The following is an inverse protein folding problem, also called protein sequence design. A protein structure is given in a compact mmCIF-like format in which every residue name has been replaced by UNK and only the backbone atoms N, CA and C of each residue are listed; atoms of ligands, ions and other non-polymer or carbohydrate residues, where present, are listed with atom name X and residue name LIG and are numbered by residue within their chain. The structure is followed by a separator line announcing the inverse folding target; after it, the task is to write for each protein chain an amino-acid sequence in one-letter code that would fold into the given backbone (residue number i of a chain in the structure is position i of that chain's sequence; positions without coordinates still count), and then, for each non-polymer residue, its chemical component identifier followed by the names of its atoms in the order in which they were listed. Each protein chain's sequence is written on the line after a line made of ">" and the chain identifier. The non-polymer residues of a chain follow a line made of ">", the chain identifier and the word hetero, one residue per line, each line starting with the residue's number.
data_IF_437092789408
#
_entry.id   IF_437092789408
#
_cell.length_a   1.000
_cell.length_b   1.000
_cell.length_c   1.000
_cell.angle_alpha   90.00
_cell.angle_beta   90.00
_cell.angle_gamma   90.00
#
_symmetry.space_group_name_H-M   'P 1'
#
loop_
_entity.id
_entity.type
_entity.pdbx_description
1 polymer ?
#
# COMPACT_ATOMS: atom_id res chain seq x y z
N UNK A 1 2.98 -3.17 -11.68
CA UNK A 1 1.73 -3.23 -10.03
C UNK A 1 0.93 -2.49 -10.85
N UNK A 2 -0.46 -2.59 -10.73
CA UNK A 2 -1.80 -1.88 -11.35
C UNK A 2 -1.90 -0.65 -10.04
N UNK A 3 -2.29 0.08 -11.04
CA UNK A 3 -2.90 1.13 -10.42
C UNK A 3 -3.51 1.41 -9.01
N UNK A 4 -3.58 2.29 -7.71
CA UNK A 4 -4.72 1.79 -6.70
C UNK A 4 -5.99 2.01 -7.01
N UNK A 5 -7.03 1.64 -6.00
CA UNK A 5 -8.38 1.56 -6.47
C UNK A 5 -8.18 0.59 -7.76
N UNK A 6 -7.69 0.00 -8.46
CA UNK A 6 -7.91 -0.89 -9.48
C UNK A 6 -8.88 -2.08 -8.88
N UNK A 7 -8.97 -2.75 -7.72
CA UNK A 7 -9.73 -3.91 -7.12
C UNK A 7 -11.32 -3.44 -6.98
N UNK A 8 -11.95 -1.77 -7.64
CA UNK A 8 -12.45 -1.14 -7.43
C UNK A 8 -13.30 -0.77 -8.68
N UNK A 9 -14.69 -0.99 -8.73
CA UNK A 9 -15.46 -0.07 -10.23
C UNK A 9 -15.09 0.96 -10.23
N UNK A 10 -14.55 1.50 -11.36
CA UNK A 10 -13.96 2.68 -11.55
C UNK A 10 -12.63 3.40 -11.09
N UNK A 11 -12.32 2.61 -10.17
CA UNK A 11 -10.92 2.93 -9.51
C UNK A 11 -11.08 3.50 -8.44
N UNK A 12 -12.15 3.66 -7.91
CA UNK A 12 -12.44 4.37 -6.49
C UNK A 12 -13.00 3.51 -5.37
N UNK A 13 -11.64 3.12 -4.50
CA UNK A 13 -11.96 2.63 -3.47
C UNK A 13 -12.67 3.63 -2.49
N UNK A 14 -13.33 3.60 -1.91
CA UNK A 14 -14.44 4.61 -0.88
C UNK A 14 -13.81 4.98 0.18
N UNK A 15 -12.57 3.88 0.69
CA UNK A 15 -11.79 4.30 2.20
C UNK A 15 -10.37 4.45 1.75
N UNK A 16 -10.08 4.36 0.99
CA UNK A 16 -8.57 4.65 0.09
C UNK A 16 -7.67 3.69 1.15
N UNK A 17 -7.99 2.36 1.39
CA UNK A 17 -7.52 1.14 2.25
C UNK A 17 -7.15 0.25 1.38
N UNK A 18 -7.09 -0.06 0.37
CA UNK A 18 -6.63 -1.50 -0.08
C UNK A 18 -5.65 -0.67 -1.51
N UNK A 19 -4.71 -2.20 -1.18
CA UNK A 19 -3.27 -2.16 -2.47
C UNK A 19 -3.55 -3.58 -2.56
N UNK A 20 -3.30 -3.78 -4.09
CA UNK A 20 -3.37 -5.45 -4.12
C UNK A 20 -1.77 -5.88 -4.56
N UNK A 21 -1.37 -6.80 -3.61
CA UNK A 21 -0.07 -7.55 -3.79
C UNK A 21 -0.33 -8.75 -4.70
N UNK A 22 0.38 -8.89 -5.96
CA UNK A 22 1.04 -9.91 -7.05
C UNK A 22 2.00 -10.88 -6.48
N UNK A 23 2.12 -11.48 -5.87
CA UNK A 23 3.79 -12.77 -5.41
C UNK A 23 3.92 -13.29 -6.35
N UNK A 24 3.44 -13.81 -7.31
CA UNK A 24 3.40 -15.17 -7.85
C UNK A 24 4.61 -15.11 -9.29
N UNK A 25 5.01 -13.72 -9.36
CA UNK A 25 6.03 -13.32 -10.28
C UNK A 25 7.83 -13.28 -10.25
N UNK A 26 7.92 -12.68 -8.92
CA UNK A 26 9.25 -12.00 -8.20
C UNK A 26 9.56 -13.70 -7.72
N UNK A 27 10.76 -13.74 -7.51
CA UNK A 27 11.91 -14.57 -6.40
C UNK A 27 11.83 -14.64 -5.07
N UNK A 28 11.81 -15.41 -4.31
CA UNK A 28 11.56 -15.01 -3.06
C UNK A 28 11.97 -14.20 -2.17
N UNK A 29 13.64 -14.03 -3.46
CA UNK A 29 14.31 -12.58 -2.61
C UNK A 29 13.71 -11.47 -2.53
N UNK A 30 13.68 -10.99 -3.97
CA UNK A 30 12.97 -10.06 -4.91
C UNK A 30 11.26 -9.49 -3.80
N UNK A 31 10.62 -10.56 -3.70
CA UNK A 31 9.72 -10.63 -2.75
C UNK A 31 9.70 -10.21 -1.39
N UNK A 32 10.71 -10.62 -0.48
CA UNK A 32 10.94 -10.14 0.60
C UNK A 32 11.67 -8.77 0.73
N UNK A 33 12.46 -8.56 -0.05
CA UNK A 33 12.50 -6.93 -0.27
C UNK A 33 11.98 -6.16 -0.03
N UNK A 34 11.18 -6.30 -1.68
CA UNK A 34 10.13 -5.56 -1.78
C UNK A 34 9.16 -5.35 -0.63
N UNK A 35 8.34 -6.67 0.01
CA UNK A 35 7.37 -6.40 0.74
C UNK A 35 8.09 -6.02 1.93
N UNK A 36 9.16 -5.46 2.88
CA UNK A 36 9.89 -4.91 3.69
C UNK A 36 9.99 -3.38 3.17
N UNK A 37 10.63 -3.29 2.13
CA UNK A 37 10.18 -1.56 1.35
C UNK A 37 8.63 -1.30 2.13
N UNK A 38 7.74 -1.68 1.21
CA UNK A 38 6.23 -2.05 1.33
C UNK A 38 5.70 -1.23 2.74
N UNK A 39 6.32 -2.35 3.54
CA UNK A 39 6.07 -2.60 5.01
C UNK A 39 6.54 -0.90 5.71
N UNK A 40 7.47 -0.50 5.26
CA UNK A 40 8.18 0.41 5.58
C UNK A 40 7.38 2.01 5.29
N UNK A 41 6.86 1.80 4.33
CA UNK A 41 6.05 2.75 3.14
C UNK A 41 4.75 3.12 4.29
N UNK A 42 3.84 1.62 4.39
CA UNK A 42 2.62 1.66 4.97
C UNK A 42 3.02 2.40 6.12
N UNK A 43 3.88 2.26 6.82
CA UNK A 43 4.11 2.71 8.55
C UNK A 43 4.28 4.27 8.26
N UNK A 44 5.01 4.79 6.95
CA UNK A 44 5.73 6.21 7.40
C UNK A 44 4.08 7.03 6.85
N UNK A 45 3.64 6.52 6.01
CA UNK A 45 1.96 7.32 5.64
C UNK A 45 1.01 6.94 6.94
N UNK A 46 0.81 5.65 7.65
CA UNK A 46 0.33 5.35 9.12
C UNK A 46 1.07 6.53 10.07
N UNK A 47 1.73 6.89 10.30
CA UNK A 47 2.32 8.30 11.07
C UNK A 47 2.03 9.40 10.61
N UNK A 48 2.43 9.34 9.56
CA UNK A 48 1.92 11.22 8.94
C UNK A 48 0.48 11.33 9.16
N UNK A 49 -0.43 9.88 8.94
CA UNK A 49 -1.97 10.49 8.86
C UNK A 49 -1.92 10.38 10.25
N UNK A 50 -1.57 9.89 10.76
CA UNK A 50 -2.06 10.05 12.81
C UNK A 50 -1.59 11.59 13.29
N UNK A 51 -0.67 11.79 12.63
CA UNK A 51 0.48 12.79 13.27
C UNK A 51 -0.91 14.17 12.95
N UNK A 52 -0.84 13.94 11.52
CA UNK A 52 -1.96 15.22 10.60
C UNK A 52 -3.18 15.50 11.40
N UNK A 53 -4.06 13.98 11.81
CA UNK A 53 -5.17 13.85 12.80
C UNK A 53 -5.18 14.89 14.43
N UNK A 54 -4.28 14.71 14.56
CA UNK A 54 -3.61 14.89 15.89
C UNK A 54 -3.54 16.69 16.35
N UNK A 55 -3.09 17.21 14.93
CA UNK A 55 -3.04 18.38 14.06
C UNK A 55 -3.75 19.40 13.89
N UNK A 56 -5.23 18.73 13.85
CA UNK A 56 -6.50 19.41 13.48
C UNK A 56 -7.27 19.82 14.67
#
# INVERSE_FOLDING_TARGET
>A
MTPAGAPFPYGKDPKDSVIRISPSYPSLEDLTTATQIFVVCVKLASIEKILGEQQA
#
